data_IF_522762863941
#
_entry.id   IF_522762863941
#
_cell.length_a   1.000
_cell.length_b   1.000
_cell.length_c   1.000
_cell.angle_alpha   90.00
_cell.angle_beta   90.00
_cell.angle_gamma   90.00
#
_symmetry.space_group_name_H-M   'P 1'
#
loop_
_entity.id
_entity.type
_entity.pdbx_description
1 polymer ?
#
# COMPACT_ATOMS: atom_id res chain seq x y z
N UNK A 1 -6.65 -9.84 12.80
CA UNK A 1 -6.40 -9.14 11.96
C UNK A 1 -4.95 -8.39 11.53
N UNK A 2 -4.55 -8.32 10.24
CA UNK A 2 -3.63 -7.48 10.27
C UNK A 2 -3.55 -6.28 9.90
N UNK A 3 -2.97 -5.15 10.89
CA UNK A 3 -3.34 -3.77 10.80
C UNK A 3 -1.96 -3.52 9.72
N UNK A 4 -2.85 -2.84 8.92
CA UNK A 4 -2.06 -2.71 7.50
C UNK A 4 -1.42 -0.76 7.78
N UNK A 5 0.31 -0.44 7.46
CA UNK A 5 0.63 0.34 7.64
C UNK A 5 0.81 0.94 5.94
N UNK A 6 1.16 2.22 5.59
CA UNK A 6 1.16 2.82 3.74
C UNK A 6 2.50 2.19 3.48
N UNK A 7 3.51 1.84 4.32
CA UNK A 7 4.70 1.26 3.93
C UNK A 7 4.63 -0.24 3.23
N UNK A 8 4.01 -1.12 4.54
CA UNK A 8 3.52 -2.23 4.46
C UNK A 8 2.55 -2.90 2.93
N UNK A 9 1.69 -1.63 2.55
CA UNK A 9 1.00 -1.63 1.39
C UNK A 9 1.60 -1.35 0.63
N UNK A 10 2.78 -0.08 0.36
CA UNK A 10 3.72 0.28 -0.75
C UNK A 10 4.51 -1.30 -1.21
N UNK A 11 5.19 -1.70 0.13
CA UNK A 11 5.97 -3.32 -0.34
C UNK A 11 4.95 -3.87 -0.88
N UNK A 12 3.96 -4.53 -0.30
CA UNK A 12 3.25 -5.52 -0.68
C UNK A 12 2.98 -5.20 -2.38
N UNK A 13 2.37 -4.21 -2.84
CA UNK A 13 1.72 -3.89 -4.16
C UNK A 13 3.33 -3.76 -5.30
N UNK A 14 4.39 -3.46 -4.50
CA UNK A 14 5.55 -3.59 -5.00
C UNK A 14 5.88 -5.53 -5.71
N UNK A 15 5.17 -6.41 -5.12
CA UNK A 15 5.74 -7.20 -4.82
C UNK A 15 4.40 -7.58 -6.14
N UNK A 16 3.68 -7.07 -5.85
CA UNK A 16 2.32 -7.88 -6.54
C UNK A 16 1.96 -7.46 -7.92
N UNK A 17 3.49 -6.07 -8.27
CA UNK A 17 3.23 -5.68 -9.95
C UNK A 17 4.43 -6.30 -10.39
N UNK A 18 5.14 -6.85 -10.39
CA UNK A 18 6.07 -7.91 -10.22
C UNK A 18 6.82 -7.66 -11.87
N UNK A 19 7.11 -5.96 -11.86
CA UNK A 19 7.34 -5.45 -13.37
C UNK A 19 9.00 -4.39 -13.22
N UNK A 20 9.71 -5.13 -13.74
CA UNK A 20 11.52 -4.39 -13.35
C UNK A 20 11.59 -3.19 -13.94
N UNK A 21 10.40 -2.86 -14.57
CA UNK A 21 10.19 -1.14 -14.61
C UNK A 21 9.73 -0.30 -13.47
N UNK A 22 9.23 -0.91 -12.30
CA UNK A 22 8.54 -0.40 -11.39
C UNK A 22 9.60 0.13 -10.42
N UNK A 23 9.44 0.90 -9.66
CA UNK A 23 10.61 1.74 -8.56
C UNK A 23 9.84 0.70 -7.43
N UNK A 24 9.02 1.09 -7.34
CA UNK A 24 8.31 -0.17 -6.14
C UNK A 24 8.49 -1.40 -5.99
N UNK A 25 8.35 -2.12 -6.87
CA UNK A 25 9.06 -3.61 -7.66
C UNK A 25 10.79 -3.73 -6.52
N UNK A 26 11.53 -2.97 -7.15
CA UNK A 26 12.80 -2.85 -6.74
C UNK A 26 12.88 -2.36 -5.26
N UNK A 27 11.88 -1.71 -5.00
CA UNK A 27 12.12 -0.97 -3.23
C UNK A 27 11.59 -2.10 -2.28
N UNK A 28 10.71 -2.97 -2.98
CA UNK A 28 9.94 -4.30 -2.12
C UNK A 28 11.12 -5.61 -2.64
N UNK A 29 12.07 -5.84 -3.77
CA UNK A 29 12.79 -6.66 -3.63
C UNK A 29 13.79 -6.62 -2.84
N UNK A 30 14.58 -5.09 -2.38
CA UNK A 30 15.50 -4.88 -2.00
C UNK A 30 15.34 -4.41 -0.36
N UNK A 31 14.15 -5.01 -0.18
CA UNK A 31 13.48 -4.58 1.45
C UNK A 31 13.78 -3.05 1.81
N UNK A 32 13.97 -1.71 0.72
CA UNK A 32 13.71 -0.44 0.82
C UNK A 32 12.35 -0.19 0.97
N UNK A 33 11.74 0.49 2.77
CA UNK A 33 10.87 0.78 2.94
C UNK A 33 10.90 2.13 2.40
N UNK A 34 9.48 2.27 2.30
CA UNK A 34 8.69 3.30 1.15
C UNK A 34 7.50 4.27 2.70
N UNK A 35 7.56 5.71 2.54
CA UNK A 35 7.06 6.11 3.36
C UNK A 35 6.48 7.13 2.53
N UNK A 36 4.64 6.95 2.72
CA UNK A 36 3.60 8.02 2.25
C UNK A 36 2.28 8.00 3.47
N UNK A 37 2.49 8.87 4.33
CA UNK A 37 1.54 9.41 5.38
C UNK A 37 0.38 9.42 5.11
N UNK A 38 0.11 10.34 3.84
CA UNK A 38 -1.14 10.31 2.93
C UNK A 38 -1.18 9.88 1.88
N UNK A 39 -0.81 8.23 1.75
CA UNK A 39 -1.22 7.33 1.22
C UNK A 39 -3.14 7.10 0.07
N UNK A 40 -4.01 7.59 0.92
CA UNK A 40 -5.03 8.05 0.87
C UNK A 40 -5.39 9.42 -0.14
N UNK A 41 -4.10 10.08 -0.30
CA UNK A 41 -4.83 11.30 -0.97
C UNK A 41 -4.17 11.29 -2.72
N UNK A 42 -5.22 10.44 -3.39
CA UNK A 42 -4.70 9.91 -4.48
C UNK A 42 -6.08 8.94 -5.34
N UNK A 43 -5.83 8.41 -6.57
CA UNK A 43 -6.47 7.43 -7.34
C UNK A 43 -6.51 5.95 -6.26
N UNK A 44 -5.35 5.99 -5.39
CA UNK A 44 -5.47 4.60 -4.64
C UNK A 44 -6.54 4.35 -3.46
N UNK A 45 -6.32 5.93 -2.61
CA UNK A 45 -7.30 6.37 -1.83
C UNK A 45 -8.97 6.43 -2.21
N UNK A 46 -8.73 6.85 -3.42
CA UNK A 46 -10.23 6.31 -4.12
C UNK A 46 -10.57 4.82 -4.41
N UNK A 47 -9.62 3.95 -4.33
CA UNK A 47 -9.96 2.61 -4.62
C UNK A 47 -9.93 1.88 -3.21
N UNK A 48 -9.56 2.46 -2.19
CA UNK A 48 -9.99 2.19 -1.10
C UNK A 48 -10.85 2.10 -0.66
N UNK A 49 -11.63 3.58 -0.74
CA UNK A 49 -13.09 4.40 -0.62
C UNK A 49 -14.43 3.02 -0.99
N UNK A 50 -13.77 2.89 -2.59
CA UNK A 50 -14.87 1.81 -3.00
C UNK A 50 -14.69 0.62 -2.17
N UNK A 51 -13.68 0.00 -2.31
CA UNK A 51 -13.39 -1.43 -1.50
C UNK A 51 -14.03 -1.19 -0.24
N UNK A 52 -13.90 -0.44 0.51
CA UNK A 52 -14.60 -0.28 1.83
C UNK A 52 -16.23 -0.61 1.93
N UNK A 53 -16.91 -0.20 0.65
CA UNK A 53 -17.88 -0.20 0.64
C UNK A 53 -18.63 -1.97 0.70
N UNK A 54 -17.94 -2.65 -0.36
CA UNK A 54 -18.07 -3.51 -0.62
C UNK A 54 -17.28 -4.75 0.49
N UNK A 55 -16.16 -4.59 0.96
CA UNK A 55 -15.63 -5.56 2.29
C UNK A 55 -14.92 -4.29 3.02
N UNK A 56 -15.75 -4.32 4.12
CA UNK A 56 -15.66 -3.23 5.24
C UNK A 56 -14.04 -4.28 6.04
N UNK A 57 -13.48 -3.35 6.95
CA UNK A 57 -12.44 -3.65 7.90
C UNK A 57 -11.14 -3.45 7.37
N UNK A 58 -10.84 -3.07 6.34
CA UNK A 58 -8.90 -2.73 5.98
C UNK A 58 -8.95 -1.36 7.13
N UNK A 59 -7.62 -1.57 7.86
CA UNK A 59 -7.45 -0.51 8.16
C UNK A 59 -6.32 -0.23 8.29
N UNK A 60 -5.76 1.39 7.75
CA UNK A 60 -4.48 1.68 7.86
C UNK A 60 -4.38 2.25 8.62
N UNK A 61 -2.86 2.23 9.49
CA UNK A 61 -2.41 2.89 10.73
C UNK A 61 -1.61 3.54 9.96
N UNK A 62 -1.18 4.87 10.15
CA UNK A 62 -0.08 5.81 9.72
C UNK A 62 1.08 5.57 10.92
N UNK A 63 0.75 5.31 12.38
CA UNK A 63 2.10 5.49 13.29
C UNK A 63 2.88 3.89 13.75
N UNK A 64 2.10 2.86 12.40
CA UNK A 64 3.23 1.68 12.82
C UNK A 64 3.96 0.93 11.59
#
# INVERSE_FOLDING_TARGET
GTVWSPSKIIERLGNEINDERSIYYWASKNRIPVFSPALTDGSLGDMMYFHSFKNPGLIVDILS
#
